data_IF_016533775072
#
_entry.id   IF_016533775072
#
_cell.length_a   1.000
_cell.length_b   1.000
_cell.length_c   1.000
_cell.angle_alpha   90.00
_cell.angle_beta   90.00
_cell.angle_gamma   90.00
#
_symmetry.space_group_name_H-M   'P 1'
#
loop_
_entity.id
_entity.type
_entity.pdbx_description
1 polymer ?
#
# COMPACT_ATOMS: atom_id res chain seq x y z
N UNK A 1 -33.74 6.11 10.70
CA UNK A 1 -32.63 6.94 10.64
C UNK A 1 -31.30 6.22 10.39
N UNK A 2 -30.82 5.87 9.09
CA UNK A 2 -29.93 4.93 9.09
C UNK A 2 -28.42 5.40 9.97
N UNK A 3 -27.38 4.71 10.73
CA UNK A 3 -26.24 5.36 11.09
C UNK A 3 -25.41 5.22 10.49
N UNK A 4 -24.97 6.33 9.69
CA UNK A 4 -23.86 6.84 8.48
C UNK A 4 -22.67 6.48 8.96
N UNK A 5 -22.11 5.73 8.82
CA UNK A 5 -20.89 5.02 8.96
C UNK A 5 -19.97 6.16 9.60
N UNK A 6 -19.31 6.03 11.10
CA UNK A 6 -18.66 7.00 11.12
C UNK A 6 -17.08 6.68 10.60
N UNK A 7 -16.78 7.65 9.77
CA UNK A 7 -15.69 8.07 9.13
C UNK A 7 -14.40 7.84 10.44
N UNK A 8 -13.43 6.58 10.37
CA UNK A 8 -12.39 6.77 11.45
C UNK A 8 -11.21 7.94 11.15
N UNK A 9 -11.35 9.00 12.22
CA UNK A 9 -10.74 9.91 12.06
C UNK A 9 -8.92 9.30 12.48
N UNK A 10 -7.91 10.30 11.52
CA UNK A 10 -6.54 9.71 11.51
C UNK A 10 -6.28 9.29 13.02
N UNK A 11 -5.49 7.88 13.31
CA UNK A 11 -5.17 7.79 14.65
C UNK A 11 -3.80 7.14 14.21
N UNK A 12 -2.71 7.77 15.03
CA UNK A 12 -1.40 7.19 15.48
C UNK A 12 -1.46 5.75 15.29
N UNK A 13 -2.21 4.62 15.61
CA UNK A 13 -2.03 3.30 15.46
C UNK A 13 -2.22 2.99 14.00
N UNK A 14 -2.92 3.36 13.15
CA UNK A 14 -3.34 3.59 11.47
C UNK A 14 -2.02 3.69 11.03
N UNK A 15 -1.22 5.01 10.88
CA UNK A 15 0.54 5.43 10.70
C UNK A 15 1.10 4.03 11.29
N UNK A 16 1.28 3.64 12.39
CA UNK A 16 1.84 2.31 12.91
C UNK A 16 1.57 1.10 12.27
N UNK A 17 0.22 1.06 11.83
CA UNK A 17 -0.35 -0.45 10.81
C UNK A 17 0.14 -0.26 9.50
N UNK A 18 0.16 1.32 8.87
CA UNK A 18 0.03 1.28 7.45
C UNK A 18 2.09 1.45 6.76
N UNK A 19 3.03 1.48 8.10
CA UNK A 19 4.72 1.54 8.37
C UNK A 19 4.87 0.24 8.79
N UNK A 20 4.15 -0.68 9.04
CA UNK A 20 4.50 -2.02 9.64
C UNK A 20 4.10 -3.07 8.48
N UNK A 21 2.89 -2.53 7.57
CA UNK A 21 2.71 -3.43 6.15
C UNK A 21 3.60 -3.33 5.31
N UNK A 22 3.94 -1.78 5.47
CA UNK A 22 5.02 -1.71 4.10
C UNK A 22 6.79 -2.38 4.69
N UNK A 23 7.16 -2.78 6.05
CA UNK A 23 7.89 -3.27 6.53
C UNK A 23 7.71 -5.13 6.53
N UNK A 24 6.79 -5.30 6.37
CA UNK A 24 6.34 -7.25 6.28
C UNK A 24 6.32 -7.13 4.95
N UNK A 25 5.84 -6.15 3.84
CA UNK A 25 6.38 -6.40 2.30
C UNK A 25 7.73 -6.41 2.19
N UNK A 26 8.77 -5.51 2.86
CA UNK A 26 9.45 -5.50 2.43
C UNK A 26 10.86 -7.17 3.04
N UNK A 27 10.45 -7.53 4.01
CA UNK A 27 11.06 -8.66 4.79
C UNK A 27 10.84 -9.77 3.33
N UNK A 28 9.67 -9.79 2.69
CA UNK A 28 9.51 -10.69 1.76
C UNK A 28 10.12 -11.28 0.42
N UNK A 29 10.70 -10.23 0.47
CA UNK A 29 12.43 -9.34 -0.59
C UNK A 29 13.71 -10.57 -0.29
N UNK A 30 14.06 -10.80 -1.37
CA UNK A 30 14.80 -11.90 -1.60
C UNK A 30 16.02 -12.73 -0.46
N UNK A 31 16.16 -11.46 0.45
CA UNK A 31 16.96 -11.46 1.41
C UNK A 31 16.54 -12.64 2.60
N UNK A 32 15.42 -12.83 2.81
CA UNK A 32 14.57 -13.71 3.58
C UNK A 32 13.81 -15.07 3.16
N UNK A 33 13.45 -14.51 1.56
CA UNK A 33 12.84 -15.94 1.15
C UNK A 33 11.47 -16.12 1.64
N UNK A 34 10.78 -15.20 1.96
CA UNK A 34 9.83 -15.35 2.98
C UNK A 34 8.28 -14.97 1.70
N UNK A 35 8.23 -15.53 0.86
CA UNK A 35 7.19 -15.58 -0.37
C UNK A 35 5.64 -15.53 0.24
N UNK A 36 5.42 -16.38 1.17
CA UNK A 36 4.03 -16.08 1.49
C UNK A 36 3.74 -14.52 2.27
N UNK A 37 4.70 -14.19 3.46
CA UNK A 37 4.91 -12.80 3.68
C UNK A 37 3.93 -11.95 3.03
N UNK A 38 4.70 -11.43 1.96
CA UNK A 38 3.80 -10.37 0.71
C UNK A 38 2.69 -10.33 0.64
N UNK A 39 1.53 -11.53 0.91
CA UNK A 39 0.07 -11.85 0.95
C UNK A 39 -0.38 -10.98 2.05
N UNK A 40 0.31 -11.70 3.19
CA UNK A 40 -0.02 -11.15 4.98
C UNK A 40 0.36 -9.65 5.11
N UNK A 41 1.20 -9.16 4.46
CA UNK A 41 1.71 -7.57 4.89
C UNK A 41 0.74 -6.98 3.92
N UNK A 42 -0.21 -7.16 2.72
CA UNK A 42 -1.16 -6.56 2.37
C UNK A 42 -2.40 -6.54 3.36
N UNK A 43 -2.50 -7.45 4.13
CA UNK A 43 -3.78 -7.43 5.05
C UNK A 43 -3.82 -5.79 5.89
N UNK A 44 -2.92 -5.72 6.78
CA UNK A 44 -2.55 -4.40 7.79
C UNK A 44 -2.84 -3.14 6.85
N UNK A 45 -2.71 -3.20 5.60
CA UNK A 45 -2.89 -2.12 4.47
C UNK A 45 -4.21 -1.99 4.00
N UNK A 46 -5.28 -3.13 3.71
CA UNK A 46 -6.74 -2.89 3.49
C UNK A 46 -7.47 -3.48 4.84
N UNK A 47 -6.90 -3.47 6.13
CA UNK A 47 -7.84 -3.16 7.38
C UNK A 47 -8.07 -1.79 7.59
N UNK A 48 -6.64 -1.03 7.38
CA UNK A 48 -6.43 0.52 7.54
C UNK A 48 -7.51 1.28 6.63
N UNK A 49 -7.51 0.35 5.02
CA UNK A 49 -8.08 1.74 4.18
C UNK A 49 -9.76 0.86 3.85
N UNK A 50 -10.29 0.59 4.83
CA UNK A 50 -11.75 0.00 5.13
C UNK A 50 -12.64 1.11 5.30
N UNK A 51 -12.06 1.92 6.35
CA UNK A 51 -13.33 2.70 6.75
C UNK A 51 -12.72 4.51 6.67
N UNK A 52 -11.23 4.63 5.56
CA UNK A 52 -11.07 5.91 5.55
C UNK A 52 -11.48 6.75 4.39
N UNK A 53 -11.18 7.81 4.37
CA UNK A 53 -11.24 8.70 2.77
C UNK A 53 -10.76 8.35 1.88
N UNK A 54 -10.58 9.01 0.80
CA UNK A 54 -10.19 8.80 -0.63
C UNK A 54 -8.87 9.02 -0.68
N UNK A 55 -8.82 10.34 -0.01
CA UNK A 55 -7.45 11.08 -0.24
C UNK A 55 -6.12 10.20 1.09
N UNK A 56 -7.23 9.86 2.46
CA UNK A 56 -6.53 9.42 3.62
C UNK A 56 -5.73 7.98 2.90
N UNK A 57 -6.79 7.16 2.33
CA UNK A 57 -6.53 5.79 1.84
C UNK A 57 -5.02 5.81 0.56
N UNK A 58 -4.97 7.55 -0.30
CA UNK A 58 -3.91 7.09 -0.72
C UNK A 58 -2.79 7.68 0.05
N UNK A 59 -2.84 8.21 1.11
CA UNK A 59 -1.67 8.87 1.52
C UNK A 59 -0.66 7.41 2.85
N UNK A 60 -1.98 6.48 3.31
CA UNK A 60 -1.34 5.30 4.10
C UNK A 60 -1.24 4.40 2.94
N UNK A 61 -1.48 4.40 1.64
CA UNK A 61 -0.88 3.39 0.50
C UNK A 61 0.44 4.04 0.22
N UNK A 62 0.58 5.43 -0.14
CA UNK A 62 2.00 5.85 -0.44
C UNK A 62 3.02 5.84 0.79
N UNK A 63 2.81 5.84 1.92
CA UNK A 63 3.48 5.53 3.32
C UNK A 63 3.66 4.24 3.31
N UNK A 64 2.97 3.25 3.12
CA UNK A 64 3.30 1.65 2.98
C UNK A 64 4.12 1.59 2.11
N UNK A 65 3.81 2.05 0.51
CA UNK A 65 5.12 1.62 -0.07
C UNK A 65 6.11 2.60 -0.30
N UNK A 66 6.05 3.89 0.37
CA UNK A 66 7.62 4.14 0.60
C UNK A 66 8.27 3.48 1.48
N UNK A 67 8.18 3.01 2.53
CA UNK A 67 8.73 2.45 3.50
C UNK A 67 9.51 1.21 3.07
N UNK A 68 8.63 0.49 2.43
CA UNK A 68 8.47 -0.99 1.39
C UNK A 68 9.94 -0.85 0.38
N UNK A 69 9.77 0.36 -0.42
CA UNK A 69 10.70 0.94 -1.81
C UNK A 69 12.51 1.26 -0.62
N UNK A 70 12.08 2.05 0.26
CA UNK A 70 13.30 2.46 0.50
C UNK A 70 14.04 1.15 1.07
N UNK A 71 13.17 0.25 1.92
CA UNK A 71 14.00 -1.19 2.39
C UNK A 71 14.06 -1.84 1.70
N UNK A 72 13.67 -2.15 0.26
CA UNK A 72 13.85 -2.82 -1.29
C UNK A 72 14.96 -2.48 -2.01
N UNK A 73 15.25 -1.16 -2.39
CA UNK A 73 16.22 -0.55 -3.12
C UNK A 73 16.80 0.03 -2.28
N UNK A 74 17.49 0.21 -1.23
CA UNK A 74 18.91 0.51 -0.25
C UNK A 74 19.71 -0.03 -1.32
N UNK A 75 20.04 -0.90 -1.61
CA UNK A 75 21.38 -1.70 -2.20
C UNK A 75 21.54 -0.99 -3.64
N UNK A 76 21.16 -0.31 -4.19
CA UNK A 76 20.85 0.87 -5.08
C UNK A 76 21.74 1.61 -5.22
N UNK A 77 22.13 2.56 -4.01
CA UNK A 77 22.63 3.13 -3.39
C UNK A 77 24.31 2.79 -3.37
N UNK A 78 24.47 1.58 -2.83
CA UNK A 78 25.81 0.72 -2.85
C UNK A 78 26.39 0.79 -4.34
N UNK A 79 25.78 -0.12 -5.41
CA UNK A 79 25.65 -0.09 -6.72
C UNK A 79 25.94 1.38 -7.40
N UNK A 80 25.17 2.56 -7.24
CA UNK A 80 25.69 3.61 -7.68
C UNK A 80 26.75 4.07 -7.46
N UNK A 81 27.06 3.91 -5.98
CA UNK A 81 28.39 4.91 -5.29
C UNK A 81 29.77 3.92 -5.93
N UNK A 82 29.50 2.72 -5.93
CA UNK A 82 30.91 1.66 -6.83
C UNK A 82 30.54 1.84 -7.78
N UNK A 83 29.73 1.26 -8.86
CA UNK A 83 29.76 1.28 -10.60
C UNK A 83 29.69 2.27 -11.10
N UNK A 84 28.90 3.61 -10.65
CA UNK A 84 28.54 4.99 -11.20
C UNK A 84 29.72 6.13 -10.65
N UNK A 85 30.08 5.84 -9.79
CA UNK A 85 31.43 6.79 -9.54
C UNK A 85 30.93 8.20 -8.75
N UNK A 86 29.23 8.35 -8.15
CA UNK A 86 28.73 9.13 -8.08
C UNK A 86 28.76 9.19 -5.98
N UNK A 87 28.89 10.47 -6.20
CA UNK A 87 29.02 10.75 -4.90
C UNK A 87 27.91 10.29 -3.43
N UNK A 88 28.45 9.46 -2.52
CA UNK A 88 27.79 9.22 -1.46
C UNK A 88 26.25 9.62 -0.82
N UNK A 89 26.35 11.28 -0.94
CA UNK A 89 24.92 12.18 -0.87
C UNK A 89 24.23 12.15 -1.75
N UNK A 90 24.41 12.23 -2.82
CA UNK A 90 23.72 12.23 -4.68
C UNK A 90 23.09 10.70 -4.22
N UNK A 91 23.79 9.29 -4.66
CA UNK A 91 23.06 8.21 -4.48
C UNK A 91 22.18 8.16 -3.81
N UNK A 92 21.99 8.76 -1.98
CA UNK A 92 20.95 8.49 -1.36
C UNK A 92 19.87 9.37 -1.56
N UNK A 93 20.10 10.48 -2.00
CA UNK A 93 19.37 11.61 -2.70
C UNK A 93 18.42 11.05 -3.49
N UNK A 94 19.25 10.37 -4.86
CA UNK A 94 18.48 9.39 -5.78
C UNK A 94 17.27 8.33 -5.50
N UNK A 95 17.99 7.53 -4.84
CA UNK A 95 17.10 6.06 -3.98
C UNK A 95 16.03 7.13 -3.31
N UNK A 96 16.18 7.72 -2.77
CA UNK A 96 14.87 8.58 -1.67
C UNK A 96 13.59 9.14 -2.79
N UNK A 97 14.12 9.92 -3.88
CA UNK A 97 13.06 10.40 -5.16
C UNK A 97 12.93 9.32 -6.05
N UNK A 98 13.27 7.85 -6.26
CA UNK A 98 12.98 6.56 -6.48
C UNK A 98 12.23 6.02 -6.03
N UNK A 99 12.16 6.18 -4.44
CA UNK A 99 11.33 5.57 -3.54
C UNK A 99 9.96 6.23 -3.36
N UNK A 100 10.08 7.74 -3.45
CA UNK A 100 8.63 8.55 -3.69
C UNK A 100 8.33 8.53 -4.86
N UNK A 101 8.89 8.09 -5.83
CA UNK A 101 7.84 7.76 -7.41
C UNK A 101 7.72 6.44 -7.48
N UNK A 102 7.99 5.47 -6.56
CA UNK A 102 7.72 4.17 -6.69
C UNK A 102 6.47 3.77 -5.77
N UNK A 103 6.79 4.61 -4.68
CA UNK A 103 5.58 4.74 -3.42
C UNK A 103 4.08 4.90 -4.08
N UNK A 104 3.93 5.73 -5.27
CA UNK A 104 2.95 6.49 -5.90
C UNK A 104 2.23 5.29 -6.42
N UNK A 105 2.61 4.37 -7.04
CA UNK A 105 1.98 3.01 -7.31
C UNK A 105 1.27 2.56 -6.71
N UNK A 106 1.90 2.61 -5.55
CA UNK A 106 0.69 1.75 -4.53
C UNK A 106 -0.09 2.91 -3.82
N UNK A 107 0.21 4.11 -3.68
CA UNK A 107 -0.87 5.00 -3.33
C UNK A 107 -2.25 4.62 -4.37
N UNK A 108 -1.87 5.13 -5.44
CA UNK A 108 -3.05 4.58 -6.80
C UNK A 108 -3.57 3.28 -6.52
N UNK A 109 -3.23 2.05 -6.35
CA UNK A 109 -2.86 0.82 -5.99
C UNK A 109 -4.33 1.18 -4.60
N UNK A 110 -3.99 1.57 -3.60
CA UNK A 110 -4.93 2.05 -2.44
C UNK A 110 -5.92 2.54 -2.68
N UNK A 111 -5.40 3.59 -3.55
CA UNK A 111 -7.27 4.69 -4.19
C UNK A 111 -8.13 4.07 -5.07
N UNK A 112 -7.63 3.33 -5.69
CA UNK A 112 -8.27 2.88 -7.32
C UNK A 112 -9.48 1.45 -6.38
N UNK A 113 -8.71 0.84 -4.98
CA UNK A 113 -9.26 0.17 -4.12
C UNK A 113 -10.32 0.41 -3.48
N UNK A 114 -10.37 1.44 -2.86
CA UNK A 114 -11.59 2.34 -2.05
C UNK A 114 -12.24 2.46 -3.01
N UNK A 115 -12.12 3.33 -4.61
CA UNK A 115 -12.98 3.30 -5.67
C UNK A 115 -13.76 2.33 -5.42
N UNK A 116 -13.16 1.18 -5.89
CA UNK A 116 -14.01 -0.11 -5.75
C UNK A 116 -15.26 -0.45 -4.58
N UNK A 117 -14.71 -0.87 -3.35
CA UNK A 117 -15.41 -0.21 -2.60
C UNK A 117 -16.67 0.31 -2.87
N UNK A 118 -16.45 1.79 -2.83
CA UNK A 118 -17.61 2.66 -3.14
C UNK A 118 -18.68 3.07 -3.95
N UNK A 119 -18.15 2.33 -5.80
CA UNK A 119 -18.99 2.40 -6.54
C UNK A 119 -19.13 1.27 -7.62
N UNK A 120 -19.33 0.19 -7.58
CA UNK A 120 -19.58 -0.80 -8.87
C UNK A 120 -20.83 -1.83 -8.54
N UNK A 121 -21.89 -1.94 -9.07
CA UNK A 121 -23.08 -2.78 -8.53
C UNK A 121 -22.22 -4.31 -10.02
N UNK A 122 -21.26 -3.59 -10.61
CA UNK A 122 -21.24 -4.55 -11.89
C UNK A 122 -19.76 -5.40 -10.99
N UNK A 123 -18.86 -5.43 -9.94
CA UNK A 123 -18.30 -6.24 -9.25
C UNK A 123 -19.43 -6.99 -8.48
N UNK A 124 -20.43 -6.53 -8.04
CA UNK A 124 -21.47 -7.15 -7.15
C UNK A 124 -22.34 -8.23 -8.14
N UNK A 125 -22.04 -7.72 -9.89
CA UNK A 125 -22.93 -8.47 -10.86
C UNK A 125 -22.03 -9.75 -11.46
N UNK A 126 -21.01 -9.76 -10.69
CA UNK A 126 -20.05 -10.38 -11.78
C UNK A 126 -19.74 -11.74 -10.42
N UNK A 127 -19.29 -11.35 -9.20
CA UNK A 127 -18.67 -12.40 -8.19
C UNK A 127 -20.07 -12.48 -7.35
N UNK A 128 -21.47 -11.87 -6.98
CA UNK A 128 -22.33 -12.25 -6.26
C UNK A 128 -23.05 -13.87 -6.76
N UNK A 129 -23.17 -14.41 -6.03
CA UNK A 129 -24.20 -15.75 -7.05
C UNK A 129 -25.53 -15.06 -7.59
N UNK A 130 -26.09 -15.92 -8.18
CA UNK A 130 -27.49 -15.19 -8.65
C UNK A 130 -28.54 -15.71 -8.60
N UNK A 131 -28.19 -15.86 -6.89
CA UNK A 131 -29.59 -16.56 -6.58
C UNK A 131 -30.64 -16.13 -5.83
N UNK A 132 -30.71 -14.21 -5.76
CA UNK A 132 -31.46 -13.60 -5.31
C UNK A 132 -32.63 -12.93 -6.17
N UNK A 133 -32.86 -13.60 -7.47
CA UNK A 133 -33.40 -12.45 -8.15
C UNK A 133 -34.89 -13.72 -8.17
N UNK A 134 -35.03 -14.66 -7.65
CA UNK A 134 -36.55 -15.56 -7.70
C UNK A 134 -37.11 -15.77 -6.59
N UNK A 135 -37.16 -14.57 -5.55
CA UNK A 135 -38.66 -14.50 -4.50
C UNK A 135 -39.15 -13.44 -4.58
N UNK A 136 -40.30 -13.79 -4.71
CA UNK A 136 -41.68 -12.55 -4.83
C UNK A 136 -41.65 -11.41 -3.76
#
# INVERSE_FOLDING_TARGET
MNPTAMKRTIESKDIILSASSGVLIALSFPRFDLYPLAWVSLIPLLVVLKDKDKKETFLFGWLAGLVFFLITIYWVTITMHNYGKVPMPVSYAIMFLLALYLGIYTAIFAYLYNMTKEGSPVIRLIIGPPSQRLQF
#
